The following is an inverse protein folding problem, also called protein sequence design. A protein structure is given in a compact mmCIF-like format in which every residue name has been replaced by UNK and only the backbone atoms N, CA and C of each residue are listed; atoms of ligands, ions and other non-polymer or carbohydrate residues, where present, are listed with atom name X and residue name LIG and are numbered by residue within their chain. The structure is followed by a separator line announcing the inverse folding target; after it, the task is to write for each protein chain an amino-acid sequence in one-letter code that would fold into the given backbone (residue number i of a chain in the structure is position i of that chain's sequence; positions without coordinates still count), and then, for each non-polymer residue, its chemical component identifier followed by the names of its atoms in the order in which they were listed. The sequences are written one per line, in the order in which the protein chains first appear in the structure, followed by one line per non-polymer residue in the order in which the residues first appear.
data_IF_009599293590
#
_entry.id   IF_009599293590
#
_cell.length_a   1.000
_cell.length_b   1.000
_cell.length_c   1.000
_cell.angle_alpha   90.00
_cell.angle_beta   90.00
_cell.angle_gamma   90.00
#
_symmetry.space_group_name_H-M   'P 1'
#
loop_
_entity.id
_entity.type
_entity.pdbx_description
1 polymer ?
#
# COMPACT_ATOMS: atom_id res chain seq x y z
N UNK A 1 10.05 -7.57 30.14
CA UNK A 1 10.73 -8.74 29.56
C UNK A 1 10.65 -8.58 27.89
N UNK A 2 11.96 -8.59 27.12
CA UNK A 2 12.20 -8.67 26.02
C UNK A 2 11.39 -9.66 25.01
N UNK A 3 9.98 -9.22 24.10
CA UNK A 3 9.32 -10.14 23.77
C UNK A 3 9.92 -10.12 22.70
N UNK A 4 9.83 -11.74 22.10
CA UNK A 4 10.27 -11.55 20.39
C UNK A 4 9.35 -11.73 19.94
N UNK A 5 9.82 -10.98 18.34
CA UNK A 5 8.81 -10.49 16.97
C UNK A 5 8.72 -11.57 15.86
N UNK A 6 7.63 -11.71 15.78
CA UNK A 6 8.00 -12.79 14.29
C UNK A 6 8.19 -12.30 12.87
N UNK A 7 8.82 -12.89 12.45
CA UNK A 7 9.31 -11.81 11.36
C UNK A 7 8.87 -12.66 9.78
N UNK A 8 8.99 -14.14 10.48
CA UNK A 8 8.74 -15.09 9.17
C UNK A 8 7.73 -16.28 10.06
N UNK A 9 6.76 -17.08 9.03
CA UNK A 9 6.34 -18.32 9.62
C UNK A 9 4.91 -18.12 10.33
N UNK A 10 4.15 -16.99 10.08
CA UNK A 10 2.75 -16.42 11.08
C UNK A 10 1.87 -17.60 10.62
N UNK A 11 2.26 -18.14 9.33
CA UNK A 11 0.51 -18.89 9.28
C UNK A 11 1.34 -20.48 9.85
N UNK A 12 2.47 -20.80 10.16
CA UNK A 12 2.92 -22.14 10.91
C UNK A 12 2.66 -21.99 12.08
N UNK A 13 3.34 -21.15 12.87
CA UNK A 13 2.17 -20.83 14.26
C UNK A 13 0.83 -20.47 14.50
N UNK A 14 0.36 -20.34 13.57
CA UNK A 14 -1.36 -19.80 13.72
C UNK A 14 -1.80 -21.63 13.30
N UNK A 15 -1.16 -22.23 12.82
CA UNK A 15 -1.27 -23.55 12.39
C UNK A 15 -1.34 -24.52 13.27
N UNK A 16 -0.06 -24.63 14.17
CA UNK A 16 0.07 -25.20 15.22
C UNK A 16 -0.68 -24.99 16.52
N UNK A 17 -0.92 -23.52 16.81
CA UNK A 17 -1.99 -22.88 17.70
C UNK A 17 -3.53 -24.19 17.41
N UNK A 18 -3.64 -23.87 15.87
CA UNK A 18 -5.05 -24.60 15.41
C UNK A 18 -4.85 -26.13 16.05
N UNK A 19 -3.38 -26.99 15.89
CA UNK A 19 -3.23 -28.04 15.69
C UNK A 19 -3.12 -28.31 17.73
N UNK A 20 -2.90 -27.33 18.50
CA UNK A 20 -3.21 -27.53 19.37
C UNK A 20 -1.49 -28.29 20.28
N UNK A 21 -0.68 -27.47 19.52
CA UNK A 21 0.49 -27.54 19.78
C UNK A 21 1.34 -26.37 21.12
N UNK A 22 1.56 -26.71 22.16
CA UNK A 22 2.59 -26.30 23.04
C UNK A 22 3.65 -25.40 23.01
N UNK A 23 4.13 -25.97 21.73
CA UNK A 23 5.45 -25.41 21.30
C UNK A 23 5.51 -25.66 19.76
N UNK A 24 6.68 -25.01 19.14
CA UNK A 24 6.73 -25.18 18.01
C UNK A 24 8.61 -24.37 17.36
N UNK A 25 9.49 -25.00 16.63
CA UNK A 25 10.80 -25.02 16.70
C UNK A 25 10.69 -24.03 15.84
N UNK A 26 11.48 -22.90 16.63
CA UNK A 26 11.58 -21.58 15.96
C UNK A 26 13.64 -21.36 15.76
N UNK A 27 13.66 -19.90 15.26
CA UNK A 27 15.19 -19.65 15.02
C UNK A 27 15.32 -18.29 15.44
N UNK A 28 15.94 -18.16 16.47
CA UNK A 28 15.44 -17.02 17.35
C UNK A 28 17.00 -16.28 16.21
N UNK A 29 16.96 -14.87 16.20
CA UNK A 29 18.10 -13.61 15.39
C UNK A 29 17.83 -12.96 16.31
N UNK A 30 18.93 -11.91 16.63
CA UNK A 30 19.06 -10.17 16.59
C UNK A 30 18.90 -9.23 15.51
N UNK A 31 18.35 -8.61 15.42
CA UNK A 31 18.29 -7.81 13.87
C UNK A 31 17.90 -6.83 14.20
N UNK A 32 17.87 -5.90 13.83
CA UNK A 32 17.71 -4.44 13.23
C UNK A 32 16.38 -4.13 12.66
N UNK A 33 15.29 -3.57 12.62
CA UNK A 33 14.13 -3.31 12.22
C UNK A 33 14.37 -3.70 10.60
N UNK A 34 15.31 -2.63 10.02
CA UNK A 34 15.44 -2.56 8.58
C UNK A 34 15.95 -4.63 7.96
N UNK A 35 16.69 -4.87 9.17
CA UNK A 35 17.31 -6.08 8.62
C UNK A 35 15.88 -7.16 8.72
N UNK A 36 15.14 -6.81 10.04
CA UNK A 36 13.90 -7.90 9.79
C UNK A 36 12.72 -7.64 8.87
N UNK A 37 12.84 -6.31 8.07
CA UNK A 37 12.14 -6.21 7.03
C UNK A 37 12.36 -6.32 5.82
N UNK A 38 13.68 -6.68 6.11
CA UNK A 38 14.13 -7.22 4.61
C UNK A 38 14.43 -8.98 4.61
N UNK A 39 14.63 -9.48 5.40
CA UNK A 39 14.07 -11.20 6.18
C UNK A 39 12.52 -11.22 5.88
N UNK A 40 11.61 -10.21 6.22
CA UNK A 40 10.47 -10.83 5.79
C UNK A 40 9.92 -10.60 4.38
N UNK A 41 10.73 -9.89 3.46
CA UNK A 41 10.89 -9.68 1.96
C UNK A 41 11.40 -11.14 1.30
N UNK A 42 12.55 -11.26 2.14
CA UNK A 42 13.06 -12.41 1.50
C UNK A 42 12.90 -14.18 1.89
N UNK A 43 11.64 -14.25 2.56
CA UNK A 43 10.67 -15.12 2.98
C UNK A 43 9.51 -15.21 2.27
N UNK A 44 9.15 -13.77 1.57
CA UNK A 44 8.23 -14.43 0.69
C UNK A 44 8.28 -14.63 -0.62
N UNK A 45 10.08 -13.91 -0.99
CA UNK A 45 9.71 -14.71 -2.66
C UNK A 45 9.78 -15.86 -3.07
N UNK A 46 9.63 -17.11 -2.55
CA UNK A 46 8.92 -18.49 -2.53
C UNK A 46 7.44 -18.44 -3.49
N UNK A 47 6.86 -17.31 -2.63
CA UNK A 47 5.49 -17.48 -3.18
C UNK A 47 4.88 -16.74 -4.63
N UNK A 48 5.85 -16.15 -5.69
CA UNK A 48 6.14 -15.29 -6.92
C UNK A 48 5.91 -13.67 -6.64
N UNK A 49 5.54 -13.38 -7.52
CA UNK A 49 5.73 -11.56 -7.38
C UNK A 49 4.63 -11.01 -6.47
N UNK A 50 4.54 -10.12 -5.37
CA UNK A 50 4.19 -9.53 -4.24
C UNK A 50 2.73 -9.24 -4.47
N UNK A 51 1.81 -9.04 -4.22
CA UNK A 51 0.44 -8.19 -4.61
C UNK A 51 1.07 -6.68 -4.31
N UNK A 52 0.38 -5.91 -4.78
CA UNK A 52 0.55 -4.83 -5.13
C UNK A 52 0.09 -3.90 -3.39
N UNK A 53 -0.64 -4.40 -2.99
CA UNK A 53 -0.64 -4.16 -1.36
C UNK A 53 0.02 -4.81 -0.78
N UNK A 54 0.41 -6.06 -0.96
CA UNK A 54 1.97 -6.53 -0.17
C UNK A 54 3.00 -5.65 -0.39
N UNK A 55 3.07 -5.46 -1.57
CA UNK A 55 4.86 -4.35 -1.97
C UNK A 55 4.17 -2.93 -1.30
N UNK A 56 3.44 -2.39 -1.29
CA UNK A 56 2.91 -1.10 -0.33
C UNK A 56 3.61 -0.85 0.77
N UNK A 57 2.80 -2.12 1.16
CA UNK A 57 2.92 -2.33 2.99
C UNK A 57 4.49 -2.10 3.22
N UNK A 58 5.81 -3.02 2.34
CA UNK A 58 6.82 -3.74 2.49
C UNK A 58 7.86 -2.40 2.40
N UNK A 59 7.13 -1.40 1.14
CA UNK A 59 8.01 0.13 1.07
C UNK A 59 7.84 0.61 2.26
N UNK A 60 6.37 1.03 2.71
CA UNK A 60 6.17 1.59 3.42
C UNK A 60 6.88 1.54 4.91
N UNK A 61 7.12 0.12 5.07
CA UNK A 61 8.28 -0.31 6.15
C UNK A 61 9.61 0.07 6.29
N UNK A 62 9.83 -0.37 5.01
CA UNK A 62 11.27 0.12 4.58
C UNK A 62 11.63 1.84 4.84
N UNK A 63 10.94 2.40 4.41
CA UNK A 63 11.05 3.82 4.85
C UNK A 63 11.22 4.33 6.20
N UNK A 64 9.95 3.74 7.11
CA UNK A 64 10.03 3.79 8.38
C UNK A 64 11.49 3.61 9.20
N UNK A 65 11.55 2.16 8.48
CA UNK A 65 12.73 1.78 8.97
C UNK A 65 14.62 2.42 8.88
N UNK A 66 14.23 2.77 7.74
CA UNK A 66 15.39 3.78 7.21
C UNK A 66 15.49 4.86 8.22
N UNK A 67 14.44 5.84 8.14
CA UNK A 67 14.26 6.81 9.13
C UNK A 67 14.81 6.66 10.75
N UNK A 68 14.05 5.54 10.70
CA UNK A 68 14.64 5.42 12.73
C UNK A 68 16.04 5.31 12.88
N UNK A 69 16.68 4.68 11.80
CA UNK A 69 17.97 4.49 11.96
C UNK A 69 18.61 5.60 12.05
N UNK A 70 18.10 6.64 10.89
CA UNK A 70 18.93 7.80 10.95
C UNK A 70 19.30 8.58 12.25
N UNK A 71 19.92 9.75 12.24
CA UNK A 71 20.04 11.24 13.08
C UNK A 71 18.41 11.75 13.48
N UNK A 72 17.92 12.06 14.19
CA UNK A 72 16.78 12.89 14.64
C UNK A 72 17.16 14.10 13.99
N UNK A 73 16.09 14.28 12.72
CA UNK A 73 16.42 15.62 11.92
C UNK A 73 16.06 16.74 13.18
N UNK A 74 16.96 18.09 12.75
CA UNK A 74 16.53 19.01 13.80
C UNK A 74 15.57 19.87 13.68
N UNK A 75 15.67 20.20 12.27
CA UNK A 75 14.91 21.12 11.64
C UNK A 75 13.71 20.48 10.25
N UNK A 76 12.59 21.30 9.98
CA UNK A 76 11.94 20.47 8.86
C UNK A 76 12.72 20.69 7.42
N UNK A 77 13.43 21.34 6.94
CA UNK A 77 14.91 21.02 6.00
C UNK A 77 15.51 19.21 6.10
N UNK A 78 15.84 19.51 7.11
CA UNK A 78 16.50 17.86 7.44
C UNK A 78 15.94 16.99 7.53
N UNK A 79 14.67 17.19 7.95
CA UNK A 79 13.22 16.00 8.02
C UNK A 79 13.17 15.89 6.59
N UNK A 80 12.73 16.59 5.48
CA UNK A 80 12.61 16.56 3.84
C UNK A 80 13.55 15.62 3.18
N UNK A 81 15.04 16.54 3.53
CA UNK A 81 15.71 15.76 2.67
C UNK A 81 15.98 14.36 3.26
N UNK A 82 16.69 13.78 4.11
CA UNK A 82 16.24 12.71 4.90
C UNK A 82 15.21 11.71 4.49
N UNK A 83 14.01 12.69 4.21
CA UNK A 83 12.82 11.75 3.85
C UNK A 83 13.06 11.28 1.70
N UNK A 84 14.00 12.47 1.35
CA UNK A 84 14.10 12.52 0.10
C UNK A 84 15.02 11.17 -0.06
N UNK A 85 16.23 11.05 0.28
CA UNK A 85 16.95 10.14 0.91
C UNK A 85 16.61 9.06 1.00
N UNK A 86 15.86 8.72 2.03
CA UNK A 86 15.21 6.83 1.89
C UNK A 86 14.69 6.52 0.73
N UNK A 87 13.53 7.53 0.20
CA UNK A 87 12.81 6.90 -0.83
C UNK A 87 13.98 6.71 -2.18
N UNK A 88 14.98 7.22 -2.04
CA UNK A 88 15.96 7.01 -3.61
C UNK A 88 16.48 5.47 -2.72
N UNK A 89 16.86 5.53 -1.53
CA UNK A 89 18.15 3.93 -0.89
C UNK A 89 16.70 3.19 -1.45
N UNK A 90 15.25 2.84 -0.69
CA UNK A 90 14.32 2.33 -1.23
C UNK A 90 14.19 2.11 -2.85
N UNK A 91 13.85 3.00 -3.44
CA UNK A 91 14.23 2.40 -5.25
C UNK A 91 14.94 1.79 -5.42
N UNK A 92 16.12 2.37 -5.46
CA UNK A 92 17.32 1.55 -5.55
C UNK A 92 17.40 -0.10 -5.45
N UNK A 93 16.85 -0.29 -4.03
CA UNK A 93 16.89 -1.80 -3.88
C UNK A 93 15.85 -2.33 -4.24
N UNK A 94 15.08 -1.92 -5.00
CA UNK A 94 13.66 -2.31 -6.01
C UNK A 94 13.61 -2.24 -7.29
N UNK A 95 14.92 -1.56 -7.89
CA UNK A 95 14.98 -1.23 -9.39
C UNK A 95 13.95 0.10 -9.72
N UNK A 96 13.19 0.83 -8.98
CA UNK A 96 12.39 1.56 -9.20
C UNK A 96 12.65 3.29 -8.74
N UNK A 97 12.09 3.62 -9.74
CA UNK A 97 12.40 5.38 -9.36
C UNK A 97 11.62 6.18 -8.40
N UNK A 98 12.05 6.78 -7.40
CA UNK A 98 11.07 7.53 -6.09
C UNK A 98 9.53 8.03 -6.72
N UNK A 99 9.18 8.23 -7.36
CA UNK A 99 8.03 8.28 -8.18
C UNK A 99 7.44 7.06 -7.63
N UNK A 100 7.74 5.94 -8.22
CA UNK A 100 6.97 4.63 -8.35
C UNK A 100 6.91 4.20 -6.98
N UNK A 101 8.23 4.57 -6.51
CA UNK A 101 8.07 3.90 -4.36
C UNK A 101 6.95 4.66 -4.04
N UNK A 102 6.54 6.29 -4.05
CA UNK A 102 5.99 7.63 -3.28
C UNK A 102 4.30 6.38 -3.53
N UNK A 103 3.90 6.07 -5.07
CA UNK A 103 3.11 6.05 -5.53
C UNK A 103 2.57 4.18 -5.01
N UNK A 104 3.32 3.55 -4.78
CA UNK A 104 2.80 2.29 -4.34
C UNK A 104 2.48 2.81 -2.76
N UNK A 105 3.64 2.91 -1.93
CA UNK A 105 3.34 3.85 -0.42
C UNK A 105 1.80 4.83 -0.07
N UNK A 106 1.62 5.23 -1.43
CA UNK A 106 0.58 6.01 -1.32
C UNK A 106 -0.84 4.76 -0.94
N UNK A 107 -0.84 3.59 -2.05
CA UNK A 107 -2.17 2.60 -1.55
C UNK A 107 -2.45 2.59 -0.30
N UNK A 108 -1.33 2.65 0.55
CA UNK A 108 -1.57 2.11 1.92
C UNK A 108 -3.06 2.99 2.34
N UNK A 109 -3.02 4.12 1.74
CA UNK A 109 -3.99 5.17 2.25
C UNK A 109 -5.97 5.14 1.40
N UNK A 110 -5.81 3.75 0.61
CA UNK A 110 -6.72 3.26 0.05
C UNK A 110 -7.28 2.18 1.39
N UNK A 111 -9.24 2.16 1.14
CA UNK A 111 -9.65 1.28 1.83
C UNK A 111 -9.53 -0.15 1.07
N UNK A 112 -9.92 -1.25 2.63
CA UNK A 112 -9.86 -2.76 2.27
C UNK A 112 -10.34 -3.14 1.01
N UNK A 113 -11.59 -2.40 0.33
CA UNK A 113 -12.15 -2.78 -0.76
C UNK A 113 -12.09 -2.40 -1.86
N UNK A 114 -11.17 -0.84 -2.09
CA UNK A 114 -10.59 -0.81 -2.96
C UNK A 114 -9.35 -1.32 -3.25
N UNK A 115 -8.41 -1.55 -2.01
CA UNK A 115 -6.90 -2.14 -2.41
C UNK A 115 -7.51 -3.36 -2.69
N UNK A 116 -8.46 -4.39 -2.84
CA UNK A 116 -8.60 -5.97 -2.91
C UNK A 116 -8.84 -5.68 -4.37
N UNK A 117 -9.87 -4.52 -5.02
CA UNK A 117 -9.32 -4.41 -6.71
C UNK A 117 -8.44 -3.72 -6.92
N UNK A 118 -7.20 -3.58 -6.45
CA UNK A 118 -5.88 -3.51 -7.63
C UNK A 118 -5.29 -4.72 -7.19
N UNK A 119 -5.19 -5.72 -6.16
CA UNK A 119 -4.47 -6.81 -6.18
C UNK A 119 -5.50 -7.96 -6.81
N UNK A 120 -6.56 -7.83 -7.28
CA UNK A 120 -7.47 -9.22 -8.29
C UNK A 120 -7.56 -8.39 -9.78
N UNK A 121 -6.09 -7.06 -9.75
CA UNK A 121 -6.17 -6.34 -11.08
C UNK A 121 -7.60 -6.08 -12.02
N UNK A 122 -8.83 -6.05 -10.97
CA UNK A 122 -10.10 -5.15 -11.72
C UNK A 122 -9.91 -3.64 -11.34
N UNK A 123 -9.06 -3.17 -11.01
CA UNK A 123 -8.62 -1.89 -10.81
C UNK A 123 -7.51 -1.62 -11.09
N UNK A 124 -6.99 -0.40 -11.90
CA UNK A 124 -6.04 0.10 -12.23
C UNK A 124 -5.00 0.69 -11.29
N UNK A 125 -4.02 0.70 -11.46
CA UNK A 125 -2.99 1.42 -10.20
C UNK A 125 -2.63 2.79 -10.42
N UNK A 126 -3.10 3.37 -11.84
CA UNK A 126 -2.95 4.93 -11.46
C UNK A 126 -4.11 5.50 -10.89
N UNK A 127 -5.46 4.88 -11.15
CA UNK A 127 -6.80 5.29 -11.08
C UNK A 127 -6.59 4.64 -9.04
N UNK A 128 -6.03 3.87 -8.75
CA UNK A 128 -6.20 3.57 -7.45
C UNK A 128 -5.16 4.74 -6.28
N UNK A 129 -4.08 5.16 -7.10
CA UNK A 129 -3.55 5.92 -6.67
C UNK A 129 -4.09 7.46 -6.71
N UNK A 130 -4.69 7.86 -7.43
CA UNK A 130 -5.63 9.03 -7.67
C UNK A 130 -6.76 9.15 -6.56
N UNK A 131 -7.57 7.81 -6.56
CA UNK A 131 -8.48 7.64 -5.36
C UNK A 131 -8.28 7.64 -4.00
N UNK A 132 -6.86 7.29 -3.63
CA UNK A 132 -6.42 7.09 -2.56
C UNK A 132 -5.68 8.46 -1.93
N UNK A 133 -5.97 10.05 -2.23
CA UNK A 133 -6.60 11.05 -2.16
C UNK A 133 -7.83 11.36 -1.76
N UNK A 134 -8.60 10.74 -1.86
CA UNK A 134 -9.95 10.81 -1.33
C UNK A 134 -10.18 10.85 0.24
N UNK A 135 -11.61 11.33 0.78
CA UNK A 135 -11.92 10.60 2.20
C UNK A 135 -11.98 9.09 2.03
N UNK A 136 -11.67 8.79 2.74
CA UNK A 136 -12.14 6.93 3.30
C UNK A 136 -13.78 6.96 3.32
N UNK A 137 -14.09 7.65 3.32
CA UNK A 137 -16.04 7.88 3.53
C UNK A 137 -16.51 7.68 1.77
N UNK A 138 -15.67 8.63 0.99
CA UNK A 138 -15.73 8.53 -0.18
C UNK A 138 -15.70 7.79 -1.11
N UNK A 139 -14.47 7.12 -0.69
CA UNK A 139 -14.06 6.14 -1.13
C UNK A 139 -14.68 4.60 -1.22
N UNK A 140 -15.17 4.61 0.03
CA UNK A 140 -16.22 3.33 0.14
C UNK A 140 -17.30 3.46 -0.75
N UNK A 141 -17.73 5.09 -0.91
CA UNK A 141 -18.96 5.19 -2.04
C UNK A 141 -18.76 4.59 -3.37
N UNK A 142 -17.44 5.12 -3.62
CA UNK A 142 -16.44 4.78 -4.74
C UNK A 142 -17.32 3.20 -5.00
N UNK A 143 -16.18 2.40 -3.91
CA UNK A 143 -16.35 0.98 -4.01
C UNK A 143 -17.60 0.31 -4.53
N UNK A 144 -18.46 0.84 -3.51
CA UNK A 144 -20.00 0.37 -4.00
C UNK A 144 -20.62 0.62 -5.40
N UNK A 145 -20.22 1.72 -5.95
CA UNK A 145 -20.07 2.44 -7.33
C UNK A 145 -19.73 1.19 -8.47
N UNK A 146 -18.32 0.98 -8.07
CA UNK A 146 -17.91 0.55 -8.93
C UNK A 146 -18.40 -1.14 -8.77
N UNK A 147 -19.01 -1.49 -7.95
CA UNK A 147 -19.81 -3.04 -7.98
C UNK A 147 -20.77 -2.80 -8.78
N UNK A 148 -21.45 -1.60 -8.36
CA UNK A 148 -23.04 -1.67 -9.04
C UNK A 148 -22.71 -1.86 -10.44
N UNK A 149 -21.97 -0.79 -11.19
CA UNK A 149 -21.76 -0.25 -12.48
C UNK A 149 -20.64 -1.63 -13.33
N UNK A 150 -20.05 -2.57 -12.30
CA UNK A 150 -19.15 -3.49 -12.67
C UNK A 150 -18.10 -2.84 -13.79
N UNK A 151 -17.69 -1.49 -13.10
CA UNK A 151 -16.58 -0.59 -14.22
C UNK A 151 -15.71 0.16 -13.26
N UNK A 152 -14.60 -0.29 -13.67
CA UNK A 152 -13.55 0.39 -12.93
C UNK A 152 -13.34 1.74 -13.63
N UNK A 153 -12.68 2.61 -12.83
CA UNK A 153 -12.50 4.23 -13.09
C UNK A 153 -11.45 4.37 -13.94
N UNK A 154 -11.30 5.38 -15.34
CA UNK A 154 -10.41 5.71 -15.95
C UNK A 154 -9.27 6.51 -15.02
N UNK A 155 -8.15 6.75 -15.46
CA UNK A 155 -6.87 7.77 -14.92
C UNK A 155 -8.31 9.09 -14.53
N UNK A 156 -8.48 9.53 -15.45
CA UNK A 156 -8.95 10.77 -16.14
C UNK A 156 -10.39 10.78 -14.92
N UNK A 157 -11.64 9.69 -15.37
CA UNK A 157 -12.63 9.72 -13.71
C UNK A 157 -12.14 9.63 -12.42
N UNK A 158 -11.14 9.04 -12.33
CA UNK A 158 -10.31 9.08 -10.46
C UNK A 158 -9.93 10.51 -10.35
N UNK A 159 -9.18 11.30 -10.94
CA UNK A 159 -8.71 12.61 -11.15
C UNK A 159 -10.08 13.49 -11.04
N UNK A 160 -11.58 13.38 -12.11
CA UNK A 160 -12.51 13.96 -11.87
C UNK A 160 -12.53 13.99 -10.22
N UNK A 161 -12.89 12.69 -10.07
CA UNK A 161 -13.30 12.49 -8.68
C UNK A 161 -12.44 13.08 -7.29
N UNK A 162 -11.01 13.06 -7.48
CA UNK A 162 -10.43 13.48 -6.49
C UNK A 162 -10.48 15.36 -6.04
N UNK A 163 -11.20 15.81 -7.06
CA UNK A 163 -11.32 17.16 -7.61
C UNK A 163 -12.66 17.55 -6.99
N UNK A 164 -13.28 16.61 -6.96
CA UNK A 164 -15.08 16.93 -6.59
C UNK A 164 -14.51 16.65 -4.77
N UNK A 165 -13.85 16.13 -4.62
CA UNK A 165 -13.88 15.66 -3.15
C UNK A 165 -13.02 16.56 -2.37
N UNK A 166 -12.06 17.16 -3.40
CA UNK A 166 -11.89 18.31 -2.60
C UNK A 166 -12.18 19.59 -2.61
N UNK A 167 -13.67 19.95 -3.62
CA UNK A 167 -14.67 20.61 -3.47
C UNK A 167 -15.50 20.69 -2.62
N UNK A 168 -15.74 19.46 -1.89
CA UNK A 168 -16.63 18.30 -1.47
C UNK A 168 -18.06 18.45 -1.46
N UNK A 169 -17.82 18.47 -3.21
CA UNK A 169 -19.23 18.22 -4.10
C UNK A 169 -19.50 16.86 -4.76
N UNK A 170 -18.65 16.09 -4.10
CA UNK A 170 -18.63 13.97 -3.86
C UNK A 170 -19.55 13.72 -3.47
N UNK A 171 -21.07 13.26 -4.18
CA UNK A 171 -22.03 12.19 -3.68
C UNK A 171 -21.92 11.01 -4.69
N UNK A 172 -22.81 10.44 -3.61
CA UNK A 172 -23.31 8.85 -4.66
C UNK A 172 -23.68 9.12 -6.21
N UNK A 173 -24.70 9.97 -6.26
CA UNK A 173 -24.81 10.47 -7.43
C UNK A 173 -24.03 11.04 -8.44
N UNK A 174 -23.58 11.57 -8.30
CA UNK A 174 -22.30 12.48 -8.87
C UNK A 174 -20.79 11.23 -9.02
N UNK A 175 -20.94 10.07 -8.77
CA UNK A 175 -20.00 8.93 -8.33
C UNK A 175 -20.53 8.37 -9.53
N UNK A 176 -21.88 7.96 -9.46
CA UNK A 176 -22.46 6.96 -10.38
C UNK A 176 -22.24 7.65 -11.96
N UNK A 177 -23.26 8.73 -11.93
CA UNK A 177 -22.79 9.49 -13.36
C UNK A 177 -21.54 9.69 -14.09
N UNK A 178 -20.74 9.60 -13.17
CA UNK A 178 -18.75 9.39 -13.47
C UNK A 178 -18.54 8.53 -14.34
N UNK A 179 -19.03 7.35 -13.73
CA UNK A 179 -18.72 6.24 -14.00
C UNK A 179 -19.47 5.31 -15.30
N UNK A 180 -20.53 6.05 -15.35
CA UNK A 180 -21.26 5.53 -16.33
C UNK A 180 -21.32 6.00 -17.81
N UNK A 181 -20.36 7.03 -18.01
CA UNK A 181 -19.66 7.98 -19.01
C UNK A 181 -18.91 7.16 -19.19
N UNK A 182 -19.04 7.06 -20.50
CA UNK A 182 -18.64 5.92 -22.05
C UNK A 182 -16.81 6.26 -21.93
N UNK A 183 -16.07 4.73 -21.43
CA UNK A 183 -14.72 5.56 -22.02
C UNK A 183 -14.14 5.65 -23.29
N UNK A 184 -13.59 6.82 -23.40
CA UNK A 184 -13.65 7.00 -25.01
C UNK A 184 -12.10 5.86 -25.07
N UNK A 185 -12.15 5.18 -26.21
CA UNK A 185 -11.65 4.55 -26.50
C UNK A 185 -10.61 5.22 -26.84
N UNK A 186 -9.00 5.67 -26.48
CA UNK A 186 -7.60 6.71 -27.29
C UNK A 186 -7.38 5.48 -28.37
N UNK A 187 -7.79 5.91 -29.74
CA UNK A 187 -6.67 5.50 -30.55
C UNK A 187 -5.47 5.57 -30.84
#
# INVERSE_FOLDING_TARGET
GKGYEIIAGHRRCHGGERAGLDEIPCIVREMTDLEAVREMKNSNKQRGDPLPSELAKLLDLELEAIKRQGARPKNDKEAEALGKLSVEIVGKEHDMNYKKVLRYVRLNHLVPELLEKVDAKSMGFMPAVELSYIKPENQRLIAVSIDGEQSSPSVKQAKRLRELDQEGLLNGDVIDGILSEEKREVD
#
